data_IF_110272539723
#
_entry.id   IF_110272539723
#
_cell.length_a   1.000
_cell.length_b   1.000
_cell.length_c   1.000
_cell.angle_alpha   90.00
_cell.angle_beta   90.00
_cell.angle_gamma   90.00
#
_symmetry.space_group_name_H-M   'P 1'
#
loop_
_entity.id
_entity.type
_entity.pdbx_description
1 polymer ?
#
# COMPACT_ATOMS: atom_id res chain seq x y z
N UNK A 1 17.53 4.52 -23.06
CA UNK A 1 18.37 4.35 -21.76
C UNK A 1 17.02 4.07 -20.94
N UNK A 2 16.27 2.89 -20.78
CA UNK A 2 15.43 2.02 -19.79
C UNK A 2 15.54 2.14 -18.62
N UNK A 3 15.37 3.50 -17.66
CA UNK A 3 15.51 3.38 -16.17
C UNK A 3 14.83 1.97 -15.95
N UNK A 4 15.06 1.16 -15.23
CA UNK A 4 14.51 0.32 -14.09
C UNK A 4 13.81 0.42 -13.27
N UNK A 5 12.03 0.66 -13.42
CA UNK A 5 11.31 1.43 -11.96
C UNK A 5 11.31 0.54 -11.46
N UNK A 6 11.97 0.67 -10.50
CA UNK A 6 12.12 -0.29 -9.64
C UNK A 6 10.91 0.94 -8.46
N UNK A 7 10.10 -0.57 -8.31
CA UNK A 7 8.84 0.39 -7.42
C UNK A 7 8.99 0.12 -6.17
N UNK A 8 8.67 1.03 -5.09
CA UNK A 8 9.09 0.81 -3.81
C UNK A 8 8.96 -0.24 -3.31
N UNK A 9 9.53 -0.81 -2.33
CA UNK A 9 9.31 -1.77 -1.38
C UNK A 9 8.79 -1.79 -0.28
N UNK A 10 7.76 -1.68 -0.45
CA UNK A 10 7.03 -1.83 1.55
C UNK A 10 7.71 -3.16 2.04
N UNK A 11 7.51 -3.02 3.68
CA UNK A 11 7.61 -4.29 4.08
C UNK A 11 6.41 -5.67 4.13
N UNK A 12 6.50 -6.51 4.08
CA UNK A 12 5.54 -7.73 4.03
C UNK A 12 4.24 -6.67 5.21
N UNK A 13 4.19 -6.67 6.77
CA UNK A 13 3.73 -6.11 7.24
C UNK A 13 2.54 -4.69 7.72
N UNK A 14 3.61 -4.06 6.60
CA UNK A 14 2.64 -2.83 5.66
C UNK A 14 1.49 -3.18 4.99
N UNK A 15 1.82 -4.93 4.14
CA UNK A 15 0.88 -4.73 3.10
C UNK A 15 0.00 -5.82 3.61
N UNK A 16 0.11 -6.51 4.76
CA UNK A 16 -0.75 -6.99 5.63
C UNK A 16 -1.82 -5.71 6.32
N UNK A 17 -1.64 -4.99 6.89
CA UNK A 17 -1.99 -3.86 7.13
C UNK A 17 -3.01 -3.34 6.60
N UNK A 18 -2.12 -3.13 5.15
CA UNK A 18 -3.26 -1.99 4.10
C UNK A 18 -4.24 -3.14 3.19
N UNK A 19 -3.91 -4.94 3.63
CA UNK A 19 -5.17 -5.60 3.06
C UNK A 19 -6.01 -5.56 4.23
N UNK A 20 -5.96 -5.63 5.49
CA UNK A 20 -6.70 -5.62 6.41
C UNK A 20 -7.46 -4.44 6.43
N UNK A 21 -7.11 -3.44 6.05
CA UNK A 21 -8.10 -2.10 5.90
C UNK A 21 -9.18 -2.40 4.46
N UNK A 22 -8.36 -2.63 3.62
CA UNK A 22 -9.35 -2.98 2.35
C UNK A 22 -10.21 -4.08 2.19
N UNK A 23 -9.50 -5.24 3.14
CA UNK A 23 -11.05 -6.13 3.16
C UNK A 23 -11.81 -5.96 4.34
N UNK A 24 -11.51 -5.51 5.58
CA UNK A 24 -12.12 -5.71 6.72
C UNK A 24 -12.74 -4.54 6.98
N UNK A 25 -12.40 -3.84 6.87
CA UNK A 25 -12.80 -2.22 6.98
C UNK A 25 -13.87 -1.54 6.01
N UNK A 26 -13.51 -2.24 4.67
CA UNK A 26 -14.13 -1.90 3.25
C UNK A 26 -13.39 -0.25 2.95
N UNK A 27 -12.19 -0.29 2.95
CA UNK A 27 -11.42 0.96 2.56
C UNK A 27 -11.02 0.94 1.37
N UNK A 28 -11.12 1.87 0.49
CA UNK A 28 -10.50 1.84 -0.76
C UNK A 28 -9.04 1.81 -0.74
N UNK A 29 -8.45 1.51 -1.83
CA UNK A 29 -6.90 1.18 -1.75
C UNK A 29 -6.19 2.61 -1.81
N UNK A 30 -6.72 3.35 -2.22
CA UNK A 30 -6.04 5.36 -1.89
C UNK A 30 -6.20 5.24 -0.22
N UNK A 31 -7.54 5.05 0.51
CA UNK A 31 -7.98 5.29 1.58
C UNK A 31 -6.52 4.54 2.78
N UNK A 32 -6.58 2.82 2.00
CA UNK A 32 -6.07 1.75 3.08
C UNK A 32 -4.48 2.49 3.01
N UNK A 33 -4.35 2.45 1.94
CA UNK A 33 -2.44 3.73 1.42
C UNK A 33 -2.36 4.91 2.35
N UNK A 34 -2.99 5.57 2.02
CA UNK A 34 -2.88 6.98 3.30
C UNK A 34 -2.52 6.35 5.10
N UNK A 35 -4.01 5.75 5.46
CA UNK A 35 -3.81 5.02 6.57
C UNK A 35 -2.91 4.39 7.04
N UNK A 36 -1.76 3.64 6.17
CA UNK A 36 -0.86 2.83 6.52
C UNK A 36 0.33 3.94 6.57
N UNK A 37 0.38 5.08 5.78
CA UNK A 37 1.30 6.04 5.77
C UNK A 37 2.11 6.21 4.67
N UNK A 38 1.57 5.60 3.35
CA UNK A 38 1.76 5.82 2.41
C UNK A 38 0.97 6.66 1.14
N UNK A 39 1.48 8.09 0.49
CA UNK A 39 0.80 8.99 -0.36
C UNK A 39 0.87 7.66 -1.62
N UNK A 40 -0.73 8.00 -2.02
CA UNK A 40 -1.31 7.12 -3.50
C UNK A 40 -0.72 7.65 -4.24
#
# INVERSE_FOLDING_TARGET
MITKDTRRQFKPEFKKDAVALVSEQGYSISKAAEAVGTTA
#
